data_IF_727312485443
#
_entry.id   IF_727312485443
#
_cell.length_a   1.000
_cell.length_b   1.000
_cell.length_c   1.000
_cell.angle_alpha   90.00
_cell.angle_beta   90.00
_cell.angle_gamma   90.00
#
_symmetry.space_group_name_H-M   'P 1'
#
loop_
_entity.id
_entity.type
_entity.pdbx_description
1 polymer ?
#
# COMPACT_ATOMS: atom_id res chain seq x y z
N UNK A 1 -9.91 30.29 -25.21
CA UNK A 1 -8.22 29.99 -25.63
C UNK A 1 -7.12 30.20 -24.69
N UNK A 2 -7.39 30.19 -23.71
CA UNK A 2 -6.29 29.97 -22.59
C UNK A 2 -5.75 28.12 -22.06
N UNK A 3 -7.56 27.49 -22.22
CA UNK A 3 -6.81 26.45 -21.94
C UNK A 3 -5.87 25.29 -23.00
N UNK A 4 -6.28 25.75 -24.26
CA UNK A 4 -5.21 25.04 -25.12
C UNK A 4 -3.65 25.63 -24.53
N UNK A 5 -3.21 26.55 -24.49
CA UNK A 5 -1.94 27.26 -23.82
C UNK A 5 -1.52 26.27 -23.38
N UNK A 6 -1.96 25.82 -22.32
CA UNK A 6 -1.56 25.22 -21.36
C UNK A 6 -0.91 23.44 -21.22
N UNK A 7 -1.09 23.02 -22.62
CA UNK A 7 -0.94 22.13 -23.19
C UNK A 7 0.54 21.95 -24.12
N UNK A 8 0.80 23.23 -24.56
CA UNK A 8 2.30 23.35 -25.61
C UNK A 8 3.14 23.66 -24.79
N UNK A 9 3.07 24.31 -23.23
CA UNK A 9 4.35 24.32 -22.55
C UNK A 9 4.88 23.03 -22.11
N UNK A 10 4.11 22.48 -21.95
CA UNK A 10 5.17 20.61 -21.58
C UNK A 10 5.68 20.38 -22.14
N UNK A 11 5.70 20.52 -23.81
CA UNK A 11 6.55 19.91 -24.81
C UNK A 11 8.33 20.85 -24.77
N UNK A 12 8.25 21.79 -24.15
CA UNK A 12 9.37 22.47 -24.87
C UNK A 12 10.40 22.56 -23.69
N UNK A 13 10.51 21.74 -22.91
CA UNK A 13 11.59 21.07 -21.86
C UNK A 13 12.24 20.12 -22.04
N UNK A 14 11.80 19.10 -23.27
CA UNK A 14 12.70 17.76 -23.58
C UNK A 14 13.82 18.28 -24.46
N UNK A 15 14.03 18.97 -24.77
CA UNK A 15 15.78 19.23 -25.63
C UNK A 15 16.66 20.36 -24.72
N UNK A 16 17.32 19.64 -24.21
CA UNK A 16 18.99 19.65 -23.70
C UNK A 16 19.44 19.23 -22.81
N UNK A 17 20.07 17.90 -22.78
CA UNK A 17 21.67 17.84 -22.17
C UNK A 17 21.97 16.63 -22.66
N UNK A 18 22.58 16.76 -23.54
CA UNK A 18 23.66 15.36 -23.81
C UNK A 18 25.30 16.40 -23.40
N UNK A 19 26.27 15.96 -23.00
CA UNK A 19 27.18 15.98 -22.48
C UNK A 19 28.09 15.25 -21.35
N UNK A 20 28.86 14.15 -21.79
CA UNK A 20 30.14 13.66 -21.41
C UNK A 20 30.19 12.56 -19.97
N UNK A 21 30.95 11.62 -20.31
CA UNK A 21 31.33 10.40 -19.35
C UNK A 21 32.82 10.40 -18.84
N UNK A 22 32.57 10.05 -17.87
CA UNK A 22 33.87 9.73 -17.70
C UNK A 22 33.65 8.49 -16.52
N UNK A 23 34.30 7.55 -16.88
CA UNK A 23 34.59 6.10 -16.07
C UNK A 23 35.74 6.25 -15.27
N UNK A 24 35.36 5.50 -13.64
CA UNK A 24 36.13 5.31 -13.03
C UNK A 24 35.79 3.38 -12.58
N UNK A 25 36.65 2.92 -12.71
CA UNK A 25 37.25 1.75 -11.81
C UNK A 25 37.23 1.70 -10.84
N UNK A 26 36.44 1.07 -9.83
CA UNK A 26 37.27 0.45 -8.35
C UNK A 26 36.87 -0.86 -8.32
N UNK A 27 37.63 -1.74 -8.10
CA UNK A 27 37.61 -3.31 -7.64
C UNK A 27 37.30 -3.09 -5.89
N UNK A 28 36.22 -4.30 -5.81
CA UNK A 28 35.83 -4.36 -4.45
C UNK A 28 36.30 -5.73 -4.17
N UNK A 29 37.35 -6.48 -3.51
CA UNK A 29 38.22 -7.66 -2.52
C UNK A 29 37.01 -7.91 -1.74
N UNK A 30 36.17 -8.94 -2.53
CA UNK A 30 35.51 -9.99 -1.37
C UNK A 30 36.50 -9.96 -0.10
N UNK A 31 35.68 -10.46 0.97
CA UNK A 31 36.10 -10.59 2.37
C UNK A 31 34.99 -11.77 2.73
N UNK A 32 35.25 -13.23 2.42
CA UNK A 32 35.01 -14.30 3.33
C UNK A 32 35.28 -14.02 4.90
N UNK A 33 33.99 -14.12 5.30
CA UNK A 33 34.18 -14.38 6.88
C UNK A 33 33.02 -15.31 7.29
N UNK A 34 33.52 -16.07 8.23
CA UNK A 34 33.13 -17.25 9.18
C UNK A 34 31.70 -17.01 9.67
N UNK A 35 30.37 -17.60 9.87
CA UNK A 35 29.07 -18.37 10.27
C UNK A 35 29.59 -18.30 11.87
N UNK A 36 29.27 -17.62 12.55
CA UNK A 36 29.57 -17.29 14.08
C UNK A 36 27.84 -17.64 14.24
N UNK A 37 27.28 -18.95 14.90
CA UNK A 37 26.18 -18.90 16.10
C UNK A 37 26.21 -18.04 16.71
N UNK A 38 25.18 -16.74 16.45
CA UNK A 38 24.80 -16.10 17.52
C UNK A 38 23.65 -16.56 18.32
N UNK A 39 23.80 -16.71 19.71
CA UNK A 39 23.01 -17.28 20.75
C UNK A 39 21.90 -16.01 20.74
N UNK A 40 20.07 -15.69 20.77
CA UNK A 40 19.88 -14.68 21.07
C UNK A 40 19.99 -14.25 23.07
N UNK A 41 20.74 -12.45 22.45
CA UNK A 41 20.84 -11.98 23.84
C UNK A 41 19.15 -11.33 24.11
N UNK A 42 18.59 -11.14 25.20
CA UNK A 42 18.01 -10.44 25.35
C UNK A 42 18.88 -8.93 25.77
N UNK A 43 18.65 -8.49 24.43
CA UNK A 43 19.55 -6.91 24.74
C UNK A 43 18.15 -6.14 23.99
N UNK A 44 18.47 -5.03 24.22
CA UNK A 44 18.04 -3.54 24.20
C UNK A 44 17.30 -3.97 22.82
N UNK A 45 15.74 -2.95 22.20
CA UNK A 45 15.55 -3.04 20.82
C UNK A 45 16.47 -2.85 20.18
N UNK A 46 16.69 -3.53 19.00
CA UNK A 46 17.95 -3.17 17.79
C UNK A 46 16.97 -1.32 17.49
N UNK A 47 17.98 -0.64 17.56
CA UNK A 47 17.69 0.50 16.71
C UNK A 47 17.91 -0.26 15.17
N UNK A 48 16.72 0.94 14.80
CA UNK A 48 16.36 0.71 13.01
C UNK A 48 18.45 1.10 12.33
N UNK A 49 18.62 0.20 11.50
CA UNK A 49 20.05 0.72 10.72
C UNK A 49 19.12 1.76 9.94
N UNK A 50 19.93 3.23 9.81
CA UNK A 50 19.86 4.27 9.26
C UNK A 50 19.97 3.97 7.46
N UNK A 51 18.59 3.90 6.89
CA UNK A 51 19.22 4.17 5.57
C UNK A 51 18.36 5.05 4.49
N UNK A 52 18.92 5.57 3.69
CA UNK A 52 18.53 6.50 2.42
C UNK A 52 16.78 5.45 1.80
N UNK A 53 16.12 6.50 1.29
CA UNK A 53 14.96 5.84 0.83
C UNK A 53 15.77 5.59 -0.68
N UNK A 54 15.29 4.31 -1.64
CA UNK A 54 15.78 3.92 -3.00
C UNK A 54 16.98 3.43 -2.29
N UNK A 55 17.07 2.63 -1.69
CA UNK A 55 18.22 2.42 -1.38
C UNK A 55 18.54 0.98 -2.33
N UNK A 56 17.30 0.08 -1.92
CA UNK A 56 16.67 -1.18 -2.66
C UNK A 56 16.14 -0.90 -3.52
N UNK A 57 16.11 -2.09 -4.75
CA UNK A 57 15.54 -1.83 -6.16
C UNK A 57 15.02 -2.99 -6.89
N UNK A 58 14.87 -3.99 -5.26
CA UNK A 58 14.16 -5.77 -5.84
C UNK A 58 14.01 -6.31 -4.57
N UNK A 59 13.28 -6.83 -4.57
CA UNK A 59 13.13 -7.99 -3.28
C UNK A 59 13.86 -9.54 -3.71
N UNK A 60 14.10 -10.03 -2.91
CA UNK A 60 14.92 -11.70 -3.49
C UNK A 60 13.17 -12.20 -3.96
N UNK A 61 13.42 -13.18 -4.40
CA UNK A 61 12.75 -14.91 -5.20
C UNK A 61 11.29 -14.31 -4.73
N UNK A 62 10.46 -13.88 -4.99
CA UNK A 62 8.85 -13.88 -5.36
C UNK A 62 8.16 -15.48 -4.68
N UNK A 63 7.80 -15.19 -3.96
CA UNK A 63 6.86 -16.98 -3.29
C UNK A 63 5.51 -16.55 -3.88
N UNK A 64 5.10 -18.14 -3.71
CA UNK A 64 3.28 -17.85 -3.89
C UNK A 64 2.66 -18.98 -3.19
N UNK A 65 1.55 -18.69 -2.89
CA UNK A 65 0.93 -19.57 -2.42
C UNK A 65 -0.80 -19.70 -2.23
N UNK A 66 -1.53 -20.75 -2.38
CA UNK A 66 -2.83 -20.79 -2.45
C UNK A 66 -3.44 -20.64 -1.21
N UNK A 67 -4.57 -19.34 -1.23
CA UNK A 67 -4.87 -18.91 -0.30
C UNK A 67 -6.39 -18.29 -0.84
N UNK A 68 -7.50 -18.94 -0.15
CA UNK A 68 -9.20 -18.78 -0.49
C UNK A 68 -9.12 -18.89 -1.55
N UNK A 69 -9.53 -17.77 -2.42
CA UNK A 69 -9.65 -17.96 -3.95
C UNK A 69 -8.69 -17.47 -4.85
N UNK A 70 -7.50 -17.05 -4.26
CA UNK A 70 -5.92 -16.78 -4.69
C UNK A 70 -5.00 -17.88 -4.78
N UNK A 71 -4.11 -17.67 -6.03
CA UNK A 71 -2.94 -18.09 -5.62
C UNK A 71 -1.92 -16.85 -5.39
N UNK A 72 -1.59 -16.21 -4.30
CA UNK A 72 -1.31 -14.74 -4.07
C UNK A 72 0.24 -15.00 -4.06
N UNK A 73 0.76 -13.89 -4.94
CA UNK A 73 2.34 -13.90 -4.86
C UNK A 73 2.82 -12.58 -3.83
N UNK A 74 4.09 -13.04 -3.33
CA UNK A 74 4.31 -12.16 -2.18
C UNK A 74 5.80 -11.80 -1.92
N UNK A 75 6.43 -11.10 -1.25
CA UNK A 75 7.40 -11.06 -0.87
C UNK A 75 8.20 -11.29 0.23
N UNK A 76 8.97 -12.13 1.18
CA UNK A 76 9.11 -12.59 2.50
C UNK A 76 10.57 -11.92 2.50
N UNK A 77 10.38 -11.37 3.89
CA UNK A 77 11.69 -11.21 4.74
C UNK A 77 11.96 -11.66 6.44
N UNK A 78 13.32 -11.32 6.32
CA UNK A 78 13.35 -11.75 7.21
C UNK A 78 13.93 -13.08 8.70
N UNK A 79 13.49 -13.49 9.64
CA UNK A 79 13.82 -15.29 9.94
C UNK A 79 12.01 -15.55 10.43
N UNK A 80 12.10 -16.41 9.86
CA UNK A 80 10.81 -17.67 9.18
C UNK A 80 10.17 -17.43 11.19
N UNK A 81 10.47 -17.83 12.40
CA UNK A 81 10.01 -17.56 13.21
C UNK A 81 9.93 -16.23 13.82
N UNK A 82 10.27 -15.09 13.10
CA UNK A 82 9.95 -14.12 13.64
C UNK A 82 8.64 -13.27 13.96
N UNK A 83 8.53 -12.19 15.25
CA UNK A 83 7.14 -11.95 14.75
C UNK A 83 6.54 -11.56 13.55
N UNK A 84 5.39 -11.56 13.44
CA UNK A 84 4.93 -11.32 11.97
C UNK A 84 4.61 -10.17 11.72
N UNK A 85 4.81 -9.50 10.69
CA UNK A 85 4.68 -8.17 9.91
C UNK A 85 3.97 -8.64 8.31
N UNK A 86 3.02 -8.28 8.17
CA UNK A 86 1.94 -7.94 6.82
C UNK A 86 1.55 -6.35 6.73
N UNK A 87 2.76 -6.16 5.02
CA UNK A 87 2.77 -4.66 5.11
C UNK A 87 2.30 -4.55 3.33
N UNK A 88 1.46 -3.87 3.17
CA UNK A 88 0.09 -3.69 2.13
C UNK A 88 -0.04 -2.72 1.71
N UNK A 89 -0.21 -2.54 0.01
CA UNK A 89 0.38 -1.57 -0.51
C UNK A 89 -1.42 -0.89 -0.83
N UNK A 90 -1.23 -0.47 -1.86
CA UNK A 90 -2.44 0.74 -2.25
C UNK A 90 -2.23 1.07 -3.94
N UNK A 91 -3.52 1.32 -4.66
CA UNK A 91 -3.51 1.61 -5.43
C UNK A 91 -3.16 2.97 -6.02
N UNK A 92 -2.76 3.41 -7.36
CA UNK A 92 -2.08 2.70 -7.86
C UNK A 92 -0.28 2.11 -7.76
N UNK A 93 -0.29 1.80 -6.76
CA UNK A 93 1.06 1.12 -5.92
C UNK A 93 1.21 -0.51 -6.22
N UNK A 94 2.52 -0.64 -5.71
CA UNK A 94 2.26 -2.21 -5.26
C UNK A 94 3.34 -2.88 -4.55
N UNK A 95 4.18 -3.82 -4.21
CA UNK A 95 4.68 -4.07 -3.28
C UNK A 95 6.00 -3.64 -3.12
N UNK A 96 6.40 -3.08 -3.96
CA UNK A 96 8.00 -1.95 -4.04
C UNK A 96 8.02 -0.51 -3.40
N UNK A 97 6.54 -0.34 -3.01
CA UNK A 97 6.04 0.42 -1.80
C UNK A 97 7.18 0.25 -0.86
N UNK A 98 7.70 -0.90 -0.54
CA UNK A 98 8.13 -1.74 0.70
C UNK A 98 9.49 -1.66 0.83
N UNK A 99 9.78 -1.77 -0.49
CA UNK A 99 11.03 -2.64 -0.74
C UNK A 99 12.24 -2.26 0.25
N UNK A 100 12.34 -0.79 0.67
CA UNK A 100 12.84 -0.30 1.19
C UNK A 100 12.40 -0.96 2.75
N UNK A 101 11.38 -0.60 3.01
CA UNK A 101 10.78 -0.95 4.80
C UNK A 101 11.15 -2.67 5.12
N UNK A 102 11.09 -3.15 4.10
CA UNK A 102 11.27 -5.05 4.28
C UNK A 102 12.40 -5.63 5.08
N UNK A 103 13.47 -5.07 4.44
CA UNK A 103 14.92 -5.41 5.38
C UNK A 103 14.81 -4.56 6.37
N UNK A 104 14.66 -3.65 6.70
CA UNK A 104 14.48 -2.43 7.66
C UNK A 104 14.00 -3.68 8.71
N UNK A 105 12.83 -3.78 8.39
CA UNK A 105 12.00 -4.71 9.46
C UNK A 105 12.94 -6.11 9.15
N UNK A 106 13.32 -6.87 8.33
CA UNK A 106 13.83 -7.88 8.91
C UNK A 106 14.83 -7.93 9.43
N UNK A 107 15.75 -6.91 9.78
CA UNK A 107 17.46 -6.67 10.60
C UNK A 107 17.12 -6.41 11.94
N UNK A 108 15.56 -5.60 12.13
CA UNK A 108 15.12 -5.79 13.56
C UNK A 108 14.28 -7.23 13.92
N UNK A 109 14.39 -8.65 13.43
CA UNK A 109 13.94 -9.50 13.58
C UNK A 109 12.57 -10.10 13.41
N UNK A 110 11.52 -9.18 12.19
CA UNK A 110 10.44 -9.38 11.72
C UNK A 110 10.51 -10.37 10.92
N UNK A 111 9.49 -11.14 11.02
CA UNK A 111 8.81 -12.11 9.44
C UNK A 111 7.98 -11.26 8.65
N UNK A 112 8.52 -10.94 7.45
CA UNK A 112 7.87 -9.52 6.99
C UNK A 112 7.33 -10.18 5.49
N UNK A 113 5.95 -10.33 5.49
CA UNK A 113 5.14 -10.65 4.37
C UNK A 113 4.55 -9.81 3.66
N UNK A 114 5.01 -9.11 2.13
CA UNK A 114 4.91 -7.97 1.64
C UNK A 114 4.00 -9.03 0.06
N UNK A 115 2.75 -9.13 0.52
CA UNK A 115 1.76 -9.49 -0.76
C UNK A 115 1.54 -8.99 -1.59
N UNK A 116 1.18 -9.17 -3.21
CA UNK A 116 0.53 -8.57 -4.16
C UNK A 116 -0.74 -8.57 -3.68
N UNK A 117 -1.49 -7.38 -3.72
CA UNK A 117 -3.45 -7.76 -3.36
C UNK A 117 -3.75 -8.46 -4.67
N UNK A 118 -4.99 -8.73 -4.36
CA UNK A 118 -5.85 -9.47 -5.79
C UNK A 118 -5.84 -8.27 -7.00
N UNK A 119 -5.19 -8.42 -8.12
CA UNK A 119 -5.47 -8.24 -9.64
C UNK A 119 -4.42 -7.36 -9.56
N UNK A 120 -2.98 -7.89 -8.33
CA UNK A 120 -1.23 -6.81 -9.01
C UNK A 120 -0.63 -8.26 -9.20
N UNK A 121 0.21 -8.09 -9.56
CA UNK A 121 1.60 -8.48 -9.78
C UNK A 121 1.38 -10.13 -10.49
N UNK A 122 2.35 -11.01 -9.44
CA UNK A 122 1.82 -12.78 -9.89
C UNK A 122 0.18 -13.26 -9.17
N UNK A 123 -0.10 -12.27 -8.41
CA UNK A 123 -1.25 -12.76 -7.48
C UNK A 123 -2.26 -13.23 -8.82
N UNK A 124 -2.91 -14.49 -8.70
CA UNK A 124 -4.19 -14.88 -9.78
C UNK A 124 -5.42 -15.83 -9.01
N UNK A 125 -6.83 -15.79 -9.68
CA UNK A 125 -7.21 -16.22 -9.25
C UNK A 125 -7.52 -17.92 -9.51
N UNK A 126 -7.64 -18.40 -8.36
CA UNK A 126 -7.53 -20.04 -8.98
C UNK A 126 -8.63 -20.45 -9.63
N UNK A 127 -9.42 -19.79 -9.89
CA UNK A 127 -10.66 -20.39 -10.57
C UNK A 127 -10.88 -19.40 -12.16
N UNK A 128 -11.53 -19.41 -13.14
CA UNK A 128 -12.20 -18.55 -14.29
C UNK A 128 -13.20 -18.05 -14.20
N UNK A 129 -14.09 -18.53 -12.69
CA UNK A 129 -15.84 -18.29 -13.13
C UNK A 129 -15.87 -18.00 -11.69
N UNK A 130 -14.36 -16.88 -10.84
CA UNK A 130 -14.51 -16.41 -9.52
C UNK A 130 -14.71 -14.87 -9.95
N UNK A 131 -15.71 -14.33 -9.64
CA UNK A 131 -16.15 -12.94 -9.78
C UNK A 131 -14.77 -12.12 -9.70
N UNK A 132 -14.61 -11.30 -10.14
CA UNK A 132 -13.54 -9.87 -10.04
C UNK A 132 -13.96 -9.20 -9.24
N UNK A 133 -14.05 -9.19 -8.06
CA UNK A 133 -14.71 -8.18 -7.07
C UNK A 133 -13.68 -7.38 -6.26
N UNK A 134 -13.85 -6.22 -6.42
CA UNK A 134 -12.73 -5.10 -5.99
C UNK A 134 -13.30 -4.97 -4.58
N UNK A 135 -14.56 -4.96 -4.17
CA UNK A 135 -14.99 -4.74 -2.55
C UNK A 135 -13.90 -4.53 -1.02
N UNK A 136 -13.77 -3.60 -0.63
CA UNK A 136 -12.35 -3.71 0.14
C UNK A 136 -12.92 -4.53 1.40
N UNK A 137 -14.41 -5.18 1.87
CA UNK A 137 -14.21 -6.63 2.90
C UNK A 137 -13.66 -7.44 2.50
N UNK A 138 -13.55 -7.71 0.54
CA UNK A 138 -13.46 -9.31 0.20
C UNK A 138 -11.44 -8.98 0.24
N UNK A 139 -11.26 -7.50 -0.28
CA UNK A 139 -9.85 -7.00 0.03
C UNK A 139 -8.94 -7.87 1.62
N UNK A 140 -9.77 -7.83 2.22
CA UNK A 140 -9.36 -7.85 3.80
C UNK A 140 -9.87 -9.62 3.94
N UNK A 141 -10.63 -10.27 3.36
CA UNK A 141 -10.87 -11.57 3.68
C UNK A 141 -9.71 -12.39 2.81
N UNK A 142 -9.31 -11.67 1.82
CA UNK A 142 -8.08 -12.38 1.35
C UNK A 142 -6.80 -12.40 1.94
N UNK A 143 -6.80 -11.23 2.40
CA UNK A 143 -5.40 -11.32 3.77
C UNK A 143 -5.44 -12.34 4.96
N UNK A 144 -6.90 -12.24 5.04
CA UNK A 144 -6.96 -13.63 6.53
C UNK A 144 -6.80 -14.90 5.89
N UNK A 145 -7.49 -15.17 4.39
CA UNK A 145 -7.13 -16.59 3.92
C UNK A 145 -5.26 -16.40 3.80
N UNK A 146 -4.43 -15.35 3.17
CA UNK A 146 -2.85 -15.59 3.37
C UNK A 146 -2.58 -16.04 4.42
N UNK A 147 -3.23 -14.92 5.86
CA UNK A 147 -2.63 -15.50 7.08
C UNK A 147 -2.47 -17.00 7.21
N UNK A 148 -4.04 -17.44 7.35
CA UNK A 148 -4.01 -19.34 6.93
C UNK A 148 -3.47 -19.97 6.75
N UNK A 149 -2.48 -19.42 5.04
CA UNK A 149 -2.23 -20.38 4.42
C UNK A 149 -0.47 -20.47 4.51
N UNK A 150 -0.43 -19.28 5.53
CA UNK A 150 1.24 -19.01 5.99
C UNK A 150 1.24 -19.45 7.60
N UNK A 151 -0.13 -20.10 8.29
CA UNK A 151 -0.07 -20.74 9.51
C UNK A 151 0.19 -19.75 10.26
N UNK A 152 -0.12 -18.57 10.48
CA UNK A 152 -0.16 -16.90 11.23
C UNK A 152 -1.30 -16.73 11.59
N UNK A 153 -1.24 -17.20 13.01
CA UNK A 153 -2.79 -16.75 14.35
C UNK A 153 -2.70 -15.69 13.61
N UNK A 154 -1.93 -14.52 13.99
CA UNK A 154 -1.79 -13.29 14.62
C UNK A 154 -0.61 -12.15 13.86
N UNK A 155 -0.52 -11.08 13.51
CA UNK A 155 0.34 -10.17 12.74
C UNK A 155 0.26 -8.85 13.03
N UNK A 156 1.20 -7.96 13.32
CA UNK A 156 0.94 -6.27 13.12
C UNK A 156 0.73 -5.83 11.38
N UNK A 157 0.06 -5.64 11.41
CA UNK A 157 -0.44 -4.75 9.87
C UNK A 157 -0.13 -3.39 9.75
N UNK A 158 0.08 -2.98 8.43
CA UNK A 158 0.75 -1.59 8.20
C UNK A 158 0.27 -1.81 6.89
N UNK A 159 -0.17 -0.65 6.50
CA UNK A 159 -0.42 -0.25 4.92
C UNK A 159 -0.81 1.13 4.59
N UNK A 160 -1.00 1.37 3.67
CA UNK A 160 -1.38 3.26 2.88
C UNK A 160 -2.35 2.61 1.45
N UNK A 161 -3.05 3.76 1.36
CA UNK A 161 -4.36 3.80 0.71
C UNK A 161 -5.09 2.28 0.76
N UNK A 162 -5.27 1.41 -0.35
CA UNK A 162 -5.99 0.44 -0.25
C UNK A 162 -5.68 -0.92 1.03
N UNK A 163 -4.15 -0.16 1.17
CA UNK A 163 -3.53 -1.53 2.30
C UNK A 163 -4.05 -0.88 3.10
N UNK A 164 -4.17 0.59 4.02
CA UNK A 164 -4.25 1.21 4.93
C UNK A 164 -5.87 0.47 5.32
N UNK A 165 -6.85 0.76 4.35
CA UNK A 165 -8.10 0.47 4.81
C UNK A 165 -8.60 -1.00 4.62
N UNK A 166 -7.64 -1.93 3.96
CA UNK A 166 -7.64 -3.18 4.79
C UNK A 166 -6.89 -3.50 5.85
N UNK A 167 -6.50 -3.28 6.50
CA UNK A 167 -5.46 -3.33 8.23
C UNK A 167 -6.76 -2.97 8.87
N UNK A 168 -7.25 -1.61 8.76
CA UNK A 168 -8.57 -1.24 9.62
C UNK A 168 -9.98 -1.76 9.39
N UNK A 169 -10.00 -2.62 8.18
CA UNK A 169 -11.05 -3.47 8.11
C UNK A 169 -10.77 -4.69 9.05
N UNK A 170 -9.55 -5.33 9.22
CA UNK A 170 -9.11 -6.61 9.62
C UNK A 170 -8.95 -6.47 10.89
N UNK A 171 -8.49 -5.25 11.60
CA UNK A 171 -8.32 -4.67 12.74
C UNK A 171 -9.81 -4.57 13.80
N UNK A 172 -10.81 -4.09 12.77
CA UNK A 172 -12.21 -3.92 13.45
C UNK A 172 -12.81 -4.82 13.57
N UNK A 173 -12.49 -5.72 12.85
CA UNK A 173 -13.46 -7.48 11.92
C UNK A 173 -13.39 -8.47 12.54
N UNK A 174 -11.88 -8.55 12.94
CA UNK A 174 -11.44 -10.00 13.53
C UNK A 174 -9.57 -9.27 14.15
N UNK A 175 -9.78 -8.63 15.13
CA UNK A 175 -8.98 -8.19 16.07
C UNK A 175 -8.19 -9.11 16.72
N UNK A 176 -8.61 -10.67 16.74
CA UNK A 176 -7.31 -10.98 17.21
C UNK A 176 -6.53 -11.83 16.58
N UNK A 177 -6.70 -11.47 15.12
CA UNK A 177 -6.14 -11.33 14.28
C UNK A 177 -5.15 -10.71 13.92
N UNK A 178 -4.94 -9.47 14.47
CA UNK A 178 -4.62 -8.29 14.27
C UNK A 178 -3.91 -7.60 15.65
N UNK A 179 -2.14 -7.83 15.70
CA UNK A 179 -1.27 -7.48 17.04
C UNK A 179 -1.45 -5.86 17.09
N UNK A 180 -0.98 -5.18 16.00
CA UNK A 180 -1.22 -3.69 16.25
C UNK A 180 -1.03 -3.14 14.39
N UNK A 181 -1.41 -1.69 14.53
CA UNK A 181 -2.08 -1.76 13.20
C UNK A 181 -1.22 0.01 13.03
N UNK A 182 -0.40 -0.53 11.85
CA UNK A 182 -0.12 1.35 11.23
C UNK A 182 -0.53 1.44 10.19
N UNK A 183 -1.34 2.55 10.22
CA UNK A 183 -2.58 3.07 9.13
C UNK A 183 -2.02 4.50 8.59
N UNK A 184 -1.75 4.29 6.97
CA UNK A 184 -1.64 6.16 6.21
C UNK A 184 -2.87 6.46 6.31
N UNK A 185 -2.97 7.83 6.49
CA UNK A 185 -3.86 8.46 6.05
C UNK A 185 -5.36 8.04 7.02
N UNK A 186 -5.14 7.34 8.10
CA UNK A 186 -6.06 7.22 9.75
C UNK A 186 -7.14 6.60 9.30
N UNK A 187 -8.07 6.31 9.80
CA UNK A 187 -9.43 5.24 9.58
C UNK A 187 -10.00 5.54 8.41
N UNK A 188 -9.80 4.78 7.88
CA UNK A 188 -10.23 4.53 5.30
C UNK A 188 -11.72 3.41 5.93
N UNK A 189 -12.08 2.76 7.17
CA UNK A 189 -13.77 2.54 6.64
C UNK A 189 -14.65 3.24 6.06
N UNK A 190 -15.19 2.49 5.16
CA UNK A 190 -16.02 3.36 4.39
C UNK A 190 -17.34 2.75 4.14
N UNK A 191 -18.27 2.65 3.98
CA UNK A 191 -19.48 2.03 3.44
C UNK A 191 -20.26 2.57 1.63
N UNK A 192 -20.96 1.95 1.24
CA UNK A 192 -21.25 2.42 -0.33
C UNK A 192 -22.11 3.80 0.33
N UNK A 193 -23.17 3.42 1.54
CA UNK A 193 -23.89 4.89 1.97
C UNK A 193 -23.08 6.43 2.27
N UNK A 194 -21.95 5.96 2.75
CA UNK A 194 -21.00 7.24 3.05
C UNK A 194 -20.46 7.75 1.57
N UNK A 195 -20.25 6.60 0.48
CA UNK A 195 -19.62 7.21 -0.79
C UNK A 195 -20.34 7.86 -1.98
N UNK A 196 -21.85 7.59 -1.43
CA UNK A 196 -22.96 8.19 -2.32
C UNK A 196 -23.17 9.50 -1.87
N UNK A 197 -22.59 10.05 -0.33
CA UNK A 197 -22.79 11.52 -0.56
C UNK A 197 -21.30 12.53 -0.71
N UNK A 198 -21.79 13.84 -0.94
CA UNK A 198 -20.95 14.62 -1.99
C UNK A 198 -19.93 15.02 -1.04
N UNK A 199 -18.77 15.01 -1.43
CA UNK A 199 -17.99 16.14 -0.60
C UNK A 199 -17.64 17.33 -1.77
N UNK A 200 -16.95 18.02 -0.69
CA UNK A 200 -16.42 19.74 -1.31
C UNK A 200 -15.83 19.76 -2.40
N UNK A 201 -16.25 20.62 -3.66
CA UNK A 201 -15.66 20.69 -5.09
C UNK A 201 -14.21 20.05 -5.14
N UNK A 202 -13.40 20.47 -4.23
CA UNK A 202 -12.09 20.86 -3.67
C UNK A 202 -11.72 19.49 -4.04
N UNK A 203 -12.34 18.42 -3.31
CA UNK A 203 -11.70 16.99 -2.48
C UNK A 203 -12.28 15.85 -4.16
N UNK A 204 -13.76 16.50 -4.38
CA UNK A 204 -14.27 15.86 -5.61
C UNK A 204 -13.29 15.89 -6.68
N UNK A 205 -12.39 17.06 -7.02
CA UNK A 205 -11.10 17.41 -8.50
C UNK A 205 -10.20 16.49 -8.09
N UNK A 206 -9.77 16.43 -6.40
CA UNK A 206 -8.04 15.22 -6.21
C UNK A 206 -8.85 13.74 -6.77
N UNK A 207 -10.37 13.81 -6.18
CA UNK A 207 -10.72 12.09 -6.33
C UNK A 207 -11.68 11.82 -8.11
N UNK A 208 -11.37 13.04 -8.70
CA UNK A 208 -11.86 13.18 -10.38
C UNK A 208 -11.80 11.38 -11.15
N UNK A 209 -10.94 10.86 -10.95
CA UNK A 209 -10.71 9.47 -11.58
C UNK A 209 -11.73 8.64 -11.08
N UNK A 210 -12.19 8.73 -9.96
CA UNK A 210 -13.54 7.91 -9.16
C UNK A 210 -14.65 7.80 -10.35
N UNK A 211 -14.98 8.97 -10.84
CA UNK A 211 -15.77 9.32 -12.05
C UNK A 211 -15.95 9.39 -12.97
N UNK A 212 -14.61 9.25 -13.58
CA UNK A 212 -13.84 8.60 -14.66
C UNK A 212 -14.46 7.13 -14.86
N UNK A 213 -13.78 6.22 -13.41
CA UNK A 213 -14.09 5.02 -13.37
C UNK A 213 -15.75 4.74 -13.70
N UNK A 214 -16.45 5.52 -12.88
CA UNK A 214 -17.87 5.04 -13.02
C UNK A 214 -18.46 5.39 -14.28
N UNK A 215 -17.94 5.33 -15.64
CA UNK A 215 -18.33 5.60 -17.30
C UNK A 215 -17.77 4.34 -17.87
N UNK A 216 -18.42 3.51 -18.79
CA UNK A 216 -17.65 2.59 -19.89
C UNK A 216 -16.34 3.53 -20.57
N UNK A 217 -16.22 4.68 -20.47
CA UNK A 217 -15.04 5.53 -21.41
C UNK A 217 -13.86 5.55 -20.13
N UNK A 218 -14.47 5.98 -19.21
CA UNK A 218 -13.01 5.78 -18.01
C UNK A 218 -12.45 4.44 -18.46
N UNK A 219 -13.72 3.34 -17.89
CA UNK A 219 -13.00 2.04 -17.81
C UNK A 219 -12.14 1.58 -19.04
N UNK A 220 -12.58 2.02 -20.50
CA UNK A 220 -11.89 1.57 -21.63
C UNK A 220 -10.65 2.29 -21.53
N UNK A 221 -10.67 3.95 -21.24
CA UNK A 221 -9.34 4.84 -20.97
C UNK A 221 -8.49 4.16 -20.26
N UNK A 222 -8.83 3.49 -18.89
CA UNK A 222 -8.17 3.02 -17.91
C UNK A 222 -7.41 2.12 -18.37
N UNK A 223 -7.92 0.71 -19.08
CA UNK A 223 -7.32 -0.27 -20.49
C UNK A 223 -5.77 0.10 -21.06
N UNK A 224 -6.48 1.14 -21.79
CA UNK A 224 -5.48 1.44 -22.54
C UNK A 224 -4.51 2.33 -22.21
N UNK A 225 -4.51 3.37 -21.34
CA UNK A 225 -3.28 3.87 -21.03
C UNK A 225 -3.31 3.87 -19.21
N UNK A 226 -3.29 2.56 -18.73
CA UNK A 226 -2.80 2.11 -17.97
C UNK A 226 -1.77 2.95 -16.60
N UNK A 227 -0.86 2.69 -17.90
CA UNK A 227 0.80 3.58 -17.52
C UNK A 227 0.36 4.85 -17.41
N UNK A 228 0.30 5.78 -18.23
CA UNK A 228 0.18 6.97 -17.96
C UNK A 228 -0.68 7.39 -17.18
N UNK A 229 -2.15 6.61 -16.79
CA UNK A 229 -3.23 7.25 -15.98
C UNK A 229 -2.52 6.97 -14.38
N UNK A 230 -1.45 5.61 -14.17
CA UNK A 230 -1.04 5.80 -12.75
C UNK A 230 0.59 6.58 -12.48
N UNK A 231 0.97 6.94 -13.58
CA UNK A 231 2.27 7.84 -13.21
C UNK A 231 1.67 9.37 -13.42
N UNK A 232 0.35 9.60 -13.36
CA UNK A 232 -0.15 10.61 -13.28
C UNK A 232 -0.78 10.63 -11.89
N UNK A 233 -1.45 9.65 -11.51
CA UNK A 233 -1.94 9.91 -9.76
C UNK A 233 -0.86 9.87 -8.70
N UNK A 234 0.32 9.33 -9.23
CA UNK A 234 1.55 9.09 -8.60
C UNK A 234 2.06 10.69 -8.21
N UNK A 235 2.60 11.14 -9.43
CA UNK A 235 2.33 12.96 -9.68
C UNK A 235 1.38 13.76 -8.63
N UNK A 236 0.19 13.41 -8.93
CA UNK A 236 -0.83 14.05 -8.07
C UNK A 236 -0.77 14.13 -6.59
N UNK A 237 -0.95 12.58 -6.44
CA UNK A 237 -0.96 12.25 -5.00
C UNK A 237 0.60 12.39 -4.11
N UNK A 238 1.64 12.80 -4.67
CA UNK A 238 3.17 13.09 -4.01
C UNK A 238 3.81 14.02 -5.11
N UNK A 239 3.00 15.59 -5.03
CA UNK A 239 3.22 16.39 -5.49
C UNK A 239 4.97 16.86 -5.59
N UNK A 240 5.43 16.45 -4.70
CA UNK A 240 6.75 16.92 -3.98
C UNK A 240 7.94 15.37 -3.69
N UNK A 241 7.44 14.64 -4.61
CA UNK A 241 8.19 13.18 -4.54
C UNK A 241 9.00 13.12 -6.25
N UNK A 242 10.24 13.78 -5.86
CA UNK A 242 11.34 13.11 -7.18
C UNK A 242 11.60 11.87 -7.36
N UNK A 243 10.31 11.36 -8.29
CA UNK A 243 10.56 9.43 -8.51
C UNK A 243 10.79 9.69 -9.92
N UNK A 244 12.01 8.96 -10.24
CA UNK A 244 12.74 8.44 -11.93
C UNK A 244 11.45 7.58 -12.28
N UNK A 245 11.71 7.62 -13.77
CA UNK A 245 10.91 6.65 -14.63
C UNK A 245 11.04 4.74 -14.35
N UNK A 246 12.55 4.42 -13.52
CA UNK A 246 12.95 3.40 -13.07
C UNK A 246 12.34 2.82 -11.79
N UNK A 247 11.89 3.92 -11.53
CA UNK A 247 10.80 3.26 -9.83
C UNK A 247 9.80 3.09 -10.26
N UNK A 248 9.04 3.83 -10.92
CA UNK A 248 7.84 3.74 -11.39
C UNK A 248 7.56 2.41 -12.26
N UNK A 249 8.75 2.56 -13.26
CA UNK A 249 8.71 0.82 -13.76
C UNK A 249 8.14 -0.02 -13.31
N UNK A 250 8.81 -0.54 -12.13
CA UNK A 250 9.34 -1.69 -11.18
C UNK A 250 7.92 -1.78 -10.70
N UNK A 251 6.86 -0.77 -10.33
CA UNK A 251 5.49 -1.11 -9.99
C UNK A 251 4.59 -1.11 -10.87
N UNK A 252 4.86 -0.40 -12.29
CA UNK A 252 4.38 -0.49 -12.95
C UNK A 252 4.02 -1.77 -13.86
N UNK A 253 4.86 -2.70 -13.72
CA UNK A 253 4.55 -3.70 -14.29
C UNK A 253 3.74 -4.83 -13.28
N UNK A 254 3.24 -4.88 -12.36
CA UNK A 254 2.48 -5.26 -11.43
C UNK A 254 1.03 -4.95 -12.35
N UNK A 255 0.50 -3.72 -12.61
CA UNK A 255 -0.53 -3.57 -13.33
C UNK A 255 -0.81 -4.00 -14.51
N UNK A 256 0.27 -4.76 -15.21
CA UNK A 256 -0.22 -5.92 -16.20
C UNK A 256 -1.11 -7.40 -15.99
N UNK A 257 -1.38 -7.32 -14.88
CA UNK A 257 -1.92 -8.80 -14.48
C UNK A 257 -3.44 -8.61 -15.23
N UNK A 258 -3.88 -9.60 -15.53
CA UNK A 258 -4.89 -9.45 -16.34
C UNK A 258 -6.61 -9.10 -15.38
N UNK A 259 -6.27 -9.47 -13.94
CA UNK A 259 -7.76 -9.17 -13.64
C UNK A 259 -7.60 -7.61 -13.39
N UNK A 260 -6.28 -7.04 -13.59
CA UNK A 260 -6.26 -5.52 -13.01
C UNK A 260 -6.91 -4.60 -12.68
N UNK A 261 -8.01 -4.26 -14.51
CA UNK A 261 -8.65 -3.37 -14.97
C UNK A 261 -10.05 -3.64 -13.95
N UNK A 262 -10.60 -5.06 -14.07
CA UNK A 262 -11.63 -5.04 -13.49
C UNK A 262 -11.69 -5.11 -12.23
N UNK A 263 -10.98 -5.35 -11.28
CA UNK A 263 -10.21 -5.02 -9.65
C UNK A 263 -10.97 -3.58 -9.18
N UNK A 264 -9.87 -2.98 -10.11
CA UNK A 264 -9.84 -1.02 -9.82
C UNK A 264 -11.34 -0.84 -10.28
N UNK A 265 -11.98 -0.80 -11.27
CA UNK A 265 -12.54 -0.43 -11.92
C UNK A 265 -13.94 -0.78 -10.50
N UNK A 266 -14.05 -1.89 -10.62
CA UNK A 266 -15.06 -2.50 -9.03
C UNK A 266 -14.89 -2.16 -8.42
N UNK A 267 -14.14 -1.93 -7.44
CA UNK A 267 -13.58 -0.85 -6.23
C UNK A 267 -13.95 0.46 -6.39
N UNK A 268 -13.56 0.96 -6.93
CA UNK A 268 -14.27 2.23 -7.04
C UNK A 268 -15.96 2.46 -7.68
N UNK A 269 -16.39 2.09 -8.34
CA UNK A 269 -17.92 1.40 -8.68
C UNK A 269 -18.65 1.41 -7.35
N UNK A 270 -17.82 0.44 -6.85
CA UNK A 270 -18.22 -0.25 -5.37
C UNK A 270 -18.60 1.06 -4.47
N UNK A 271 -17.46 1.91 -4.33
CA UNK A 271 -17.82 2.77 -3.47
C UNK A 271 -18.54 4.17 -4.11
N UNK A 272 -18.81 3.90 -4.73
CA UNK A 272 -19.93 5.03 -5.72
C UNK A 272 -21.34 4.76 -5.15
N UNK A 273 -21.44 3.35 -4.91
CA UNK A 273 -22.75 2.38 -4.92
C UNK A 273 -23.45 2.35 -6.36
N UNK A 274 -22.05 2.11 -7.25
CA UNK A 274 -22.31 1.69 -8.97
C UNK A 274 -22.23 0.63 -9.08
N UNK A 275 -21.73 -0.97 -8.12
CA UNK A 275 -21.80 -2.05 -8.63
C UNK A 275 -21.82 -2.56 -6.99
N UNK A 276 -22.49 -3.97 -7.66
CA UNK A 276 -23.07 -4.79 -6.41
C UNK A 276 -21.90 -5.70 -5.39
N UNK A 277 -21.65 -5.30 -4.41
CA UNK A 277 -21.24 -6.45 -3.90
C UNK A 277 -21.58 -7.82 -4.26
N UNK A 278 -20.42 -9.01 -3.99
CA UNK A 278 -20.94 -10.12 -3.53
C UNK A 278 -21.73 -10.21 -2.12
N UNK A 279 -23.43 -11.01 -2.67
CA UNK A 279 -23.88 -11.26 -1.12
C UNK A 279 -23.34 -11.85 -0.02
N UNK A 280 -22.42 -12.89 -0.29
CA UNK A 280 -21.79 -13.71 0.99
C UNK A 280 -20.86 -12.50 1.59
N UNK A 281 -20.43 -11.77 0.98
CA UNK A 281 -20.02 -10.67 2.20
C UNK A 281 -20.42 -9.85 2.53
N UNK A 282 -22.01 -9.59 1.96
CA UNK A 282 -23.13 -8.80 2.63
C UNK A 282 -22.85 -8.27 3.85
N UNK A 283 -22.48 -9.05 5.01
CA UNK A 283 -23.29 -9.13 6.45
C UNK A 283 -21.26 -8.43 7.27
N UNK A 284 -20.32 -8.65 6.25
CA UNK A 284 -19.13 -7.72 6.67
C UNK A 284 -19.38 -5.94 6.16
N UNK A 285 -19.86 -6.04 4.95
CA UNK A 285 -20.08 -4.80 4.67
C UNK A 285 -21.18 -4.21 5.69
N UNK A 286 -22.50 -4.91 5.78
CA UNK A 286 -23.52 -4.45 7.00
C UNK A 286 -22.68 -3.36 8.23
N UNK A 287 -21.53 -4.93 8.89
CA UNK A 287 -20.97 -4.37 10.12
C UNK A 287 -20.09 -3.37 9.82
N UNK A 288 -19.41 -3.35 8.34
CA UNK A 288 -18.24 -1.76 8.06
C UNK A 288 -18.94 -0.23 8.08
N UNK A 289 -20.24 -0.92 7.85
CA UNK A 289 -21.30 0.40 7.84
C UNK A 289 -21.67 1.31 8.65
N UNK A 290 -21.41 0.00 9.99
CA UNK A 290 -21.44 0.90 11.43
C UNK A 290 -20.61 1.73 11.85
N UNK A 291 -19.31 1.67 10.85
CA UNK A 291 -18.19 2.63 11.13
C UNK A 291 -17.62 2.04 12.47
N UNK A 292 -17.46 0.78 12.57
CA UNK A 292 -16.73 -0.19 13.68
C UNK A 292 -15.40 0.98 14.52
N UNK A 293 -15.19 0.43 15.84
CA UNK A 293 -14.22 0.76 16.56
C UNK A 293 -13.52 0.09 16.57
N UNK A 294 -12.20 0.71 16.20
CA UNK A 294 -10.68 -0.26 16.01
C UNK A 294 -10.21 -0.40 17.29
N UNK A 295 -9.96 -1.81 18.14
CA UNK A 295 -9.54 -1.94 19.47
C UNK A 295 -7.94 -2.11 19.63
N UNK A 296 -7.06 -2.36 18.51
CA UNK A 296 -5.78 -2.77 18.88
C UNK A 296 -4.72 -1.58 18.62
N UNK A 297 -3.70 -1.74 19.53
CA UNK A 297 -2.76 -0.93 19.10
C UNK A 297 -2.76 -0.45 17.70
N UNK A 298 -2.80 0.67 17.67
CA UNK A 298 -2.58 1.82 16.32
C UNK A 298 -1.89 3.12 16.57
N UNK A 299 -1.18 3.18 15.12
CA UNK A 299 -0.21 4.43 14.50
C UNK A 299 -0.93 4.57 13.66
N UNK A 300 -1.46 6.19 13.71
CA UNK A 300 -1.59 6.62 11.88
C UNK A 300 -0.59 7.41 11.47
N UNK A 301 -0.34 7.63 10.29
CA UNK A 301 0.53 8.33 9.74
C UNK A 301 0.44 9.13 8.70
N UNK A 302 0.80 10.20 8.25
CA UNK A 302 0.52 11.31 7.26
C UNK A 302 1.61 11.68 6.90
N UNK A 303 1.76 12.54 5.25
CA UNK A 303 2.65 12.93 4.99
C UNK A 303 2.93 14.68 4.59
N UNK A 304 3.23 15.32 5.10
CA UNK A 304 3.33 16.65 5.25
C UNK A 304 2.77 17.12 3.89
N UNK A 305 3.19 16.42 2.74
CA UNK A 305 2.95 16.90 1.35
C UNK A 305 2.09 15.84 0.54
N UNK A 306 0.98 15.33 1.22
CA UNK A 306 0.03 14.11 0.54
C UNK A 306 -0.77 15.10 -0.30
N UNK A 307 -1.44 14.43 -1.52
CA UNK A 307 -1.73 15.33 -2.68
C UNK A 307 -3.20 14.87 -2.33
N UNK A 308 -3.00 13.45 -2.24
CA UNK A 308 -4.52 12.36 -1.59
C UNK A 308 -5.72 13.30 -0.93
N UNK A 309 -6.52 13.15 -1.21
CA UNK A 309 -7.71 13.81 0.09
C UNK A 309 -7.53 12.82 1.28
N UNK A 310 -7.21 13.25 2.38
CA UNK A 310 -7.36 12.75 3.56
C UNK A 310 -7.85 13.45 4.94
N UNK A 311 -8.84 12.93 5.78
CA UNK A 311 -9.29 13.13 7.03
C UNK A 311 -8.33 14.19 7.94
N UNK A 312 -8.66 15.60 8.76
CA UNK A 312 -7.84 15.58 9.47
C UNK A 312 -7.85 14.23 10.86
N UNK A 313 -7.22 14.04 11.46
CA UNK A 313 -6.65 13.01 12.58
C UNK A 313 -7.87 13.67 14.20
N UNK A 314 -7.91 14.48 14.11
CA UNK A 314 -8.90 15.00 15.11
C UNK A 314 -10.77 14.78 15.08
N UNK A 315 -11.01 14.36 13.41
CA UNK A 315 -11.95 13.92 12.96
C UNK A 315 -12.52 12.40 13.20
N UNK A 316 -11.37 11.49 13.36
CA UNK A 316 -11.30 9.80 13.14
C UNK A 316 -10.60 9.53 14.49
N UNK A 317 -10.24 10.06 15.28
CA UNK A 317 -8.79 9.85 16.58
C UNK A 317 -10.20 8.81 17.54
N UNK A 318 -11.15 9.58 17.85
CA UNK A 318 -12.22 8.60 18.54
C UNK A 318 -12.66 7.12 17.94
N UNK A 319 -12.14 6.97 16.92
CA UNK A 319 -12.63 5.80 16.02
C UNK A 319 -11.65 4.60 16.70
N UNK A 320 -10.41 4.85 17.62
CA UNK A 320 -9.39 4.23 17.87
C UNK A 320 -9.43 4.08 19.49
N UNK A 321 -10.12 2.95 19.75
CA UNK A 321 -10.34 2.78 21.33
C UNK A 321 -9.09 1.87 22.44
N UNK A 322 -7.80 1.55 21.38
CA UNK A 322 -6.57 1.23 22.19
C UNK A 322 -5.86 1.90 22.65
N UNK A 323 -4.22 1.65 22.66
CA UNK A 323 -3.56 2.89 22.64
C UNK A 323 -2.96 3.79 21.51
N UNK A 324 -3.24 4.80 20.84
CA UNK A 324 -3.40 5.30 19.63
C UNK A 324 -2.61 6.46 19.55
N UNK A 325 -2.14 6.71 18.37
CA UNK A 325 -0.78 7.85 18.13
C UNK A 325 -1.36 8.43 16.90
N UNK A 326 -1.09 9.59 16.23
CA UNK A 326 -0.83 10.15 15.19
C UNK A 326 0.40 10.83 14.86
N UNK A 327 0.93 11.09 13.91
CA UNK A 327 2.14 11.30 13.49
C UNK A 327 2.54 11.29 12.10
N UNK A 328 2.84 12.93 11.89
CA UNK A 328 2.85 13.60 10.65
C UNK A 328 4.46 13.71 10.35
N UNK A 329 4.52 13.11 9.13
CA UNK A 329 6.38 13.17 8.83
C UNK A 329 6.38 13.88 7.96
N UNK A 330 7.67 14.72 8.41
CA UNK A 330 8.01 16.60 7.95
C UNK A 330 9.06 15.81 6.52
N UNK A 331 9.16 16.52 5.74
CA UNK A 331 10.20 16.55 4.56
C UNK A 331 9.58 16.38 3.10
N UNK A 332 8.22 17.27 2.72
CA UNK A 332 7.60 17.48 1.90
C UNK A 332 7.12 15.44 1.09
N UNK A 333 7.01 14.93 2.09
CA UNK A 333 6.67 13.41 2.20
C UNK A 333 4.82 13.56 1.45
N UNK A 334 4.55 12.65 0.93
CA UNK A 334 3.73 12.74 -0.33
C UNK A 334 2.62 11.15 0.26
N UNK A 335 1.82 10.43 -0.74
CA UNK A 335 1.37 9.65 -0.82
C UNK A 335 1.55 8.57 -0.10
N UNK A 336 2.57 7.68 -1.18
CA UNK A 336 3.43 7.09 -0.79
C UNK A 336 4.58 6.90 0.26
N UNK A 337 3.88 7.08 1.17
CA UNK A 337 4.60 7.67 2.83
C UNK A 337 5.72 6.01 2.87
N UNK A 338 5.35 4.93 2.62
CA UNK A 338 6.36 3.96 2.82
C UNK A 338 7.18 3.81 1.64
N UNK A 339 7.49 4.39 0.82
CA UNK A 339 8.62 4.14 0.01
C UNK A 339 9.63 5.82 -0.33
N UNK A 340 8.68 6.91 0.13
CA UNK A 340 8.96 8.44 0.20
C UNK A 340 9.71 8.62 1.85
N UNK A 341 9.39 7.46 3.11
CA UNK A 341 9.85 7.67 3.97
C UNK A 341 10.15 6.44 4.67
N UNK A 342 11.25 5.89 4.25
CA UNK A 342 11.25 4.21 4.64
C UNK A 342 11.25 4.25 5.67
N UNK A 343 12.39 5.00 6.62
CA UNK A 343 12.67 4.86 8.34
C UNK A 343 11.16 4.96 9.21
N UNK A 344 10.82 6.08 8.77
CA UNK A 344 9.91 6.94 9.61
C UNK A 344 8.99 5.59 9.98
N UNK A 345 8.50 5.06 8.77
CA UNK A 345 7.18 4.17 8.40
C UNK A 345 7.53 3.00 9.23
N UNK A 346 8.81 2.19 9.27
CA UNK A 346 9.32 1.24 9.62
C UNK A 346 10.13 1.51 11.02
N UNK A 347 9.65 2.64 11.55
CA UNK A 347 10.16 3.10 13.01
C UNK A 347 9.08 3.04 13.31
N UNK A 348 7.51 3.72 12.99
CA UNK A 348 6.11 3.22 13.54
C UNK A 348 6.01 1.88 13.99
N UNK A 349 6.24 0.80 12.63
CA UNK A 349 5.59 -0.32 13.01
C UNK A 349 6.50 -0.97 13.90
N UNK A 350 7.77 -1.05 14.34
CA UNK A 350 8.50 -1.08 15.37
C UNK A 350 7.85 -0.83 16.93
N UNK A 351 7.51 0.76 16.52
CA UNK A 351 6.68 0.96 18.18
C UNK A 351 5.66 0.25 18.63
N UNK A 352 4.63 0.83 17.67
CA UNK A 352 3.49 -0.37 17.86
C UNK A 352 2.93 -1.38 17.93
N UNK A 353 4.25 -2.19 17.17
CA UNK A 353 4.34 -3.76 17.78
C UNK A 353 5.17 -3.83 19.16
N UNK A 354 5.30 -2.93 19.49
CA UNK A 354 5.77 -3.19 21.06
C UNK A 354 4.67 -2.91 22.39
N UNK A 355 3.33 -1.72 21.52
CA UNK A 355 2.69 -1.28 22.86
C UNK A 355 1.39 -2.41 22.82
#
# INVERSE_FOLDING_TARGET
MEAIKMFEDIDLHRRRFFGTAAMSIAAAQLILSDSAHAQPSKGKPAELPNINARTNTSFGPLKQIDAGLLNIGYAEAGPADGPAVILLHGWPYDIYSYVDVAPLLASAGYRVIVPYLRGYGSTRFLSGETVRNGQPSVVAVDIIALMDALDMGKATLAGFDWGARTANIIAALWPERCKAMVSVSGYLIGSQESGKMPLPPTAELQWWYQFYFATERGRAGYDKYRYDFAKLIWQLASPKWDFDDATFDRSAASFDNPDHVAIVVHNYRWRLGLAEGEPKYGDLDKRLAESPVVAVPTITLEGDANGAPHPDASSYARKFSGKYTHRVIQGGIGHNLPQEAPQAFAQAVVDVAKS
#
